data_IF_415061394625
#
_entry.id   IF_415061394625
#
_cell.length_a   1.000
_cell.length_b   1.000
_cell.length_c   1.000
_cell.angle_alpha   90.00
_cell.angle_beta   90.00
_cell.angle_gamma   90.00
#
_symmetry.space_group_name_H-M   'P 1'
#
loop_
_entity.id
_entity.type
_entity.pdbx_description
1 polymer ?
#
# COMPACT_ATOMS: atom_id res chain seq x y z
N UNK A 1 13.38 -6.03 -1.75
CA UNK A 1 12.92 -5.53 -1.69
C UNK A 1 13.83 -3.89 -1.93
N UNK A 2 13.62 -2.89 -2.83
CA UNK A 2 14.65 -2.00 -2.94
C UNK A 2 14.49 -0.96 -2.11
N UNK A 3 15.25 -0.08 -2.17
CA UNK A 3 15.05 1.28 -1.26
C UNK A 3 14.11 2.65 -1.19
N UNK A 4 13.01 2.27 -2.49
CA UNK A 4 12.07 3.07 -3.13
C UNK A 4 11.04 2.90 -2.13
N UNK A 5 10.74 2.25 -1.41
CA UNK A 5 9.55 2.43 -0.22
C UNK A 5 9.62 2.76 1.05
N UNK A 6 11.32 3.20 1.41
CA UNK A 6 11.81 4.09 2.69
C UNK A 6 11.67 4.80 2.56
N UNK A 7 11.30 5.72 3.35
CA UNK A 7 11.17 7.48 3.27
C UNK A 7 12.66 7.46 4.14
N UNK A 8 13.82 7.92 3.53
CA UNK A 8 15.11 8.07 3.59
C UNK A 8 15.14 9.18 4.44
N UNK A 9 14.31 10.06 4.73
CA UNK A 9 14.38 11.29 5.79
C UNK A 9 14.26 10.90 7.09
N UNK A 10 13.58 10.22 6.73
CA UNK A 10 12.90 9.51 7.87
C UNK A 10 13.82 8.55 8.60
N UNK A 11 14.48 7.47 7.93
CA UNK A 11 15.71 6.24 8.18
C UNK A 11 16.59 7.12 8.65
N UNK A 12 16.95 8.46 8.20
CA UNK A 12 17.92 9.07 8.43
C UNK A 12 18.02 10.11 9.79
N UNK A 13 16.65 10.32 10.14
CA UNK A 13 16.09 11.10 11.28
C UNK A 13 16.69 10.19 12.04
N UNK A 14 15.79 9.19 12.27
CA UNK A 14 15.95 7.71 13.62
C UNK A 14 17.28 7.19 13.85
N UNK A 15 18.07 7.37 12.56
CA UNK A 15 18.99 6.83 12.84
C UNK A 15 19.27 5.19 13.50
N UNK A 16 18.00 4.53 12.93
CA UNK A 16 18.09 2.92 13.04
C UNK A 16 19.53 2.14 12.92
N UNK A 17 19.29 1.07 13.74
CA UNK A 17 20.62 0.09 13.85
C UNK A 17 19.92 -0.79 12.35
N UNK A 18 21.08 -1.09 12.39
CA UNK A 18 20.67 -2.43 11.17
C UNK A 18 19.16 -3.89 11.57
N UNK A 19 19.47 -4.25 12.72
CA UNK A 19 18.42 -4.79 13.73
C UNK A 19 17.29 -4.26 13.84
N UNK A 20 17.00 -2.78 14.02
CA UNK A 20 15.89 -2.32 14.15
C UNK A 20 15.47 -2.36 13.14
N UNK A 21 15.94 -1.56 12.12
CA UNK A 21 15.43 -1.62 10.36
C UNK A 21 15.07 -2.72 9.96
N UNK A 22 15.26 -4.35 10.35
CA UNK A 22 15.16 -5.43 9.99
C UNK A 22 14.05 -6.06 10.39
N UNK A 23 14.09 -5.50 11.64
CA UNK A 23 12.79 -5.71 12.73
C UNK A 23 11.18 -4.69 11.87
N UNK A 24 11.85 -3.43 11.60
CA UNK A 24 10.10 -2.78 11.46
C UNK A 24 9.96 -2.78 10.20
N UNK A 25 11.17 -3.63 9.05
CA UNK A 25 10.40 -4.21 7.74
C UNK A 25 10.20 -5.16 8.19
N UNK A 26 9.99 -6.24 8.49
CA UNK A 26 9.38 -7.53 9.25
C UNK A 26 7.88 -7.16 9.59
N UNK A 27 7.58 -6.15 10.47
CA UNK A 27 6.37 -5.75 10.95
C UNK A 27 5.50 -4.84 10.03
N UNK A 28 6.39 -4.28 8.62
CA UNK A 28 5.65 -3.32 8.09
C UNK A 28 5.28 -5.11 6.77
N UNK A 29 6.24 -5.94 5.99
CA UNK A 29 5.70 -6.63 5.32
C UNK A 29 4.50 -7.37 5.66
N UNK A 30 4.66 -7.54 7.26
CA UNK A 30 3.21 -8.62 7.89
C UNK A 30 1.85 -7.70 8.32
N UNK A 31 2.17 -6.64 7.58
CA UNK A 31 0.69 -5.81 8.03
C UNK A 31 -0.31 -5.89 7.08
N UNK A 32 -1.71 -5.72 7.54
CA UNK A 32 -2.24 -6.04 6.89
C UNK A 32 -2.36 -5.48 5.45
N UNK A 33 -2.41 -4.09 4.58
CA UNK A 33 -2.01 -3.38 4.05
C UNK A 33 -0.73 -3.96 2.88
N UNK A 34 0.16 -4.65 3.60
CA UNK A 34 1.15 -4.90 2.47
C UNK A 34 0.73 -6.61 2.43
N UNK A 35 -0.01 -7.38 3.12
CA UNK A 35 -0.71 -8.63 2.63
C UNK A 35 -1.68 -8.26 1.66
N UNK A 36 -2.24 -7.29 1.95
CA UNK A 36 -3.08 -7.13 0.31
C UNK A 36 -2.29 -6.37 -1.20
N UNK A 37 -1.42 -5.51 -0.58
CA UNK A 37 -0.37 -5.55 -2.25
C UNK A 37 0.20 -6.64 -2.60
N UNK A 38 1.02 -7.53 -1.36
CA UNK A 38 1.43 -8.99 -1.74
C UNK A 38 1.07 -9.94 -2.66
N UNK A 39 -0.84 -9.81 -2.34
CA UNK A 39 -2.01 -10.49 -3.08
C UNK A 39 -2.21 -9.87 -4.20
N UNK A 40 -1.99 -9.06 -4.49
CA UNK A 40 -2.07 -8.00 -5.61
C UNK A 40 -1.52 -8.10 -6.67
N UNK A 41 0.08 -7.97 -6.06
CA UNK A 41 1.06 -8.54 -7.03
C UNK A 41 0.87 -10.36 -7.65
N UNK A 42 0.30 -11.43 -6.75
CA UNK A 42 0.24 -12.33 -6.99
C UNK A 42 -0.51 -12.83 -8.11
N UNK A 43 -1.85 -12.09 -7.89
CA UNK A 43 -2.85 -12.23 -9.20
C UNK A 43 -2.45 -10.98 -10.09
N UNK A 44 -1.53 -10.32 -10.37
CA UNK A 44 -0.75 -9.58 -11.69
C UNK A 44 0.07 -10.56 -12.00
N UNK A 45 0.56 -11.33 -11.57
CA UNK A 45 1.60 -12.14 -11.64
C UNK A 45 1.18 -13.24 -12.78
N UNK A 46 -0.49 -13.78 -12.37
CA UNK A 46 -1.19 -14.87 -13.25
C UNK A 46 -2.00 -14.28 -14.14
N UNK A 47 -1.81 -12.70 -14.80
CA UNK A 47 -2.67 -11.80 -15.43
C UNK A 47 -3.88 -11.58 -15.28
N UNK A 48 -4.06 -11.48 -13.85
CA UNK A 48 -5.66 -10.76 -13.68
C UNK A 48 -5.80 -9.43 -13.70
N UNK A 49 -6.50 -8.79 -13.80
CA UNK A 49 -6.52 -7.72 -13.05
C UNK A 49 -7.08 -7.22 -12.35
N UNK A 50 -6.70 -6.33 -11.15
CA UNK A 50 -6.47 -6.41 -10.20
C UNK A 50 -6.21 -4.97 -9.80
N UNK A 51 -6.88 -4.08 -9.06
CA UNK A 51 -7.60 -2.57 -8.08
C UNK A 51 -7.19 -3.15 -6.91
N UNK A 52 -6.81 -2.63 -6.05
CA UNK A 52 -6.81 -2.38 -4.66
C UNK A 52 -7.88 -0.81 -4.38
N UNK A 53 -8.64 -1.56 -3.65
CA UNK A 53 -9.34 -0.18 -2.97
C UNK A 53 -9.29 0.72 -1.97
N UNK A 54 -9.05 1.58 -2.10
CA UNK A 54 -8.12 2.22 -0.45
C UNK A 54 -8.69 4.24 -0.74
N UNK A 55 -8.84 3.89 0.92
CA UNK A 55 -9.91 5.86 1.19
C UNK A 55 -8.06 6.21 1.64
N UNK A 56 -7.07 5.91 1.40
CA UNK A 56 -5.41 6.20 2.01
C UNK A 56 -5.22 7.47 0.49
N UNK A 57 -4.36 8.49 0.94
CA UNK A 57 -3.77 9.37 -0.39
C UNK A 57 -2.44 9.34 -0.03
N UNK A 58 -1.63 9.30 -1.19
CA UNK A 58 -0.35 9.37 -1.17
C UNK A 58 0.41 10.44 -0.53
N UNK A 59 -0.41 11.69 -0.33
CA UNK A 59 -0.13 12.89 0.75
C UNK A 59 -0.10 12.33 2.06
N UNK A 60 0.91 12.85 2.47
CA UNK A 60 0.99 13.02 4.34
C UNK A 60 1.42 11.68 4.87
N UNK A 61 2.65 11.23 4.50
CA UNK A 61 3.39 10.08 5.08
C UNK A 61 3.72 9.82 6.34
N UNK A 62 2.93 10.94 7.30
CA UNK A 62 2.97 10.75 8.93
C UNK A 62 4.76 10.30 9.59
N UNK A 63 5.45 10.54 9.12
CA UNK A 63 6.67 10.60 9.80
C UNK A 63 7.04 8.82 9.51
N UNK A 64 6.35 8.46 8.97
CA UNK A 64 6.43 6.73 9.17
C UNK A 64 7.77 6.25 7.71
N UNK A 65 8.30 5.31 8.41
CA UNK A 65 9.56 4.94 7.81
C UNK A 65 9.16 3.80 6.32
N UNK A 66 8.13 3.70 6.36
CA UNK A 66 7.55 3.23 4.86
C UNK A 66 6.38 4.09 4.27
N UNK A 67 6.32 3.80 2.58
CA UNK A 67 5.89 4.53 2.36
C UNK A 67 4.27 4.00 2.26
N UNK A 68 3.40 5.21 2.34
CA UNK A 68 2.04 4.58 2.17
C UNK A 68 1.26 3.40 0.91
N UNK A 69 0.09 2.42 1.22
CA UNK A 69 -0.49 1.91 -0.06
C UNK A 69 -0.18 2.68 -1.23
N UNK A 70 -0.78 3.57 -1.50
CA UNK A 70 -1.36 3.93 -2.67
C UNK A 70 0.15 4.55 -3.10
N UNK A 71 1.36 5.06 -2.54
CA UNK A 71 2.27 5.15 -3.46
C UNK A 71 3.18 3.75 -3.79
N UNK A 72 2.66 2.42 -2.74
CA UNK A 72 3.79 1.04 -3.24
C UNK A 72 3.15 1.13 -4.63
N UNK A 73 1.76 0.92 -4.43
CA UNK A 73 0.96 0.16 -5.16
C UNK A 73 1.11 1.15 -7.33
N UNK A 74 1.56 2.50 -6.92
CA UNK A 74 1.97 3.02 -7.44
C UNK A 74 3.05 2.93 -9.13
N UNK A 75 4.46 2.38 -7.80
CA UNK A 75 5.54 2.45 -8.19
C UNK A 75 5.51 0.72 -8.85
N UNK A 76 4.63 -0.71 -8.09
CA UNK A 76 4.30 -1.90 -8.41
C UNK A 76 3.46 -1.27 -9.99
N UNK A 77 2.93 -0.40 -10.44
CA UNK A 77 1.73 -0.45 -11.30
C UNK A 77 0.41 -1.33 -11.10
N UNK A 78 0.31 -1.65 -9.79
CA UNK A 78 -1.09 -1.99 -9.00
C UNK A 78 -1.96 -0.58 -9.08
N UNK A 79 -3.32 -0.92 -9.96
CA UNK A 79 -4.34 -0.19 -10.10
C UNK A 79 -5.00 0.69 -8.48
N UNK A 80 -5.21 1.72 -7.97
CA UNK A 80 -6.46 1.95 -6.80
C UNK A 80 -7.63 2.72 -7.19
N UNK A 81 -8.51 2.87 -6.39
CA UNK A 81 -9.34 3.69 -6.69
C UNK A 81 -10.14 3.69 -5.10
N UNK A 82 -10.58 4.91 -4.70
CA UNK A 82 -11.71 4.62 -3.52
C UNK A 82 -13.10 4.16 -3.64
N UNK A 83 -13.45 4.17 -2.47
CA UNK A 83 -14.82 2.78 -2.25
C UNK A 83 -15.82 3.83 -3.37
N UNK A 84 -16.13 5.03 -3.28
CA UNK A 84 -17.02 6.00 -3.98
C UNK A 84 -16.83 5.92 -5.92
N UNK A 85 -14.92 6.14 -5.62
CA UNK A 85 -14.88 5.33 -7.17
C UNK A 85 -15.48 4.36 -7.82
N UNK A 86 -15.10 3.57 -6.80
CA UNK A 86 -15.66 2.03 -7.54
C UNK A 86 -17.31 1.68 -7.66
N UNK A 87 -17.86 2.09 -6.77
CA UNK A 87 -19.07 2.53 -6.65
C UNK A 87 -19.70 3.22 -8.06
N UNK A 88 -18.97 4.27 -8.57
CA UNK A 88 -19.61 4.85 -9.32
C UNK A 88 -19.01 4.26 -10.47
N UNK A 89 -18.13 3.47 -10.72
CA UNK A 89 -17.62 2.57 -12.13
C UNK A 89 -18.55 1.37 -12.68
N UNK A 90 -19.47 0.81 -11.53
CA UNK A 90 -20.23 -0.12 -11.73
C UNK A 90 -21.21 -0.29 -10.99
N UNK A 91 -22.50 -0.44 -12.10
CA UNK A 91 -23.98 -0.74 -11.97
C UNK A 91 -24.29 -1.77 -11.15
N UNK A 92 -25.38 -2.12 -10.59
CA UNK A 92 -26.34 -2.90 -9.74
C UNK A 92 -25.54 -3.15 -8.76
N UNK A 93 -24.54 -2.29 -7.79
CA UNK A 93 -23.97 -1.86 -6.37
C UNK A 93 -25.71 -1.78 -5.80
N UNK A 94 -26.13 -2.58 -5.33
CA UNK A 94 -27.32 -1.40 -4.02
C UNK A 94 -26.68 -1.48 -2.28
N UNK A 95 -26.33 -0.36 -1.90
CA UNK A 95 -25.97 -0.38 -0.67
C UNK A 95 -26.98 0.12 -0.14
N UNK A 96 -27.41 -0.71 1.08
CA UNK A 96 -28.16 -0.68 2.48
C UNK A 96 -27.74 0.09 3.68
N UNK A 97 -28.16 1.14 4.29
CA UNK A 97 -27.69 1.59 5.48
C UNK A 97 -28.39 1.05 6.80
N UNK A 98 -27.62 0.26 7.24
CA UNK A 98 -28.51 -0.16 8.60
C UNK A 98 -28.20 0.68 9.84
#
# INVERSE_FOLDING_TARGET
MNNNFVNQIVKKARNFTEVEFESEKTRFIESADMKQVILSLNLKAKGERVVLVTEETESNNDNKLFKKIPTICKELEIGTMTLPELIAKYDGIDIDFQ
#
